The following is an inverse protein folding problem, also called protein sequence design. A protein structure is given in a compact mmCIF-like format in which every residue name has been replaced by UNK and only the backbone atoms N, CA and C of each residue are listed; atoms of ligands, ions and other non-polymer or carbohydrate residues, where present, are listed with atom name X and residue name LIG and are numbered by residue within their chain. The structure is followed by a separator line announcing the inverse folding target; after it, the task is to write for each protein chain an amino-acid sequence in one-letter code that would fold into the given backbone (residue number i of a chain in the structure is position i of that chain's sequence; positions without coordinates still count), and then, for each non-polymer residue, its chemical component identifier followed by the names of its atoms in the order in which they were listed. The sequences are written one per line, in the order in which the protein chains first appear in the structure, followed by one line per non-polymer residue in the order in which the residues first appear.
data_IF_869125934711
#
_entry.id   IF_869125934711
#
_cell.length_a   1.000
_cell.length_b   1.000
_cell.length_c   1.000
_cell.angle_alpha   90.00
_cell.angle_beta   90.00
_cell.angle_gamma   90.00
#
_symmetry.space_group_name_H-M   'P 1'
#
loop_
_entity.id
_entity.type
_entity.pdbx_description
1 polymer ?
#
# COMPACT_ATOMS: atom_id res chain seq x y z
N UNK A 1 -20.17 -6.53 24.98
CA UNK A 1 -19.84 -7.76 24.06
C UNK A 1 -18.87 -7.97 22.78
N UNK A 2 -18.85 -9.77 22.84
CA UNK A 2 -17.88 -9.88 21.82
C UNK A 2 -18.43 -9.42 20.98
N UNK A 3 -17.41 -8.49 19.54
CA UNK A 3 -17.86 -8.41 18.34
C UNK A 3 -18.33 -9.83 17.73
N UNK A 4 -18.72 -10.64 16.81
CA UNK A 4 -18.87 -11.79 15.57
C UNK A 4 -18.93 -11.09 14.43
N UNK A 5 -17.35 -11.98 14.15
CA UNK A 5 -17.44 -11.11 12.87
C UNK A 5 -17.20 -12.40 11.47
N UNK A 6 -17.48 -12.29 10.43
CA UNK A 6 -17.88 -13.03 9.38
C UNK A 6 -16.78 -12.54 8.45
N UNK A 7 -15.61 -13.13 8.22
CA UNK A 7 -14.52 -13.40 7.22
C UNK A 7 -14.59 -13.65 5.89
N UNK A 8 -13.90 -12.96 4.89
CA UNK A 8 -14.11 -13.62 3.66
C UNK A 8 -12.82 -13.24 2.69
N UNK A 9 -12.15 -13.74 2.05
CA UNK A 9 -11.40 -12.79 1.15
C UNK A 9 -9.95 -13.73 1.18
N UNK A 10 -9.14 -13.20 0.58
CA UNK A 10 -7.80 -13.13 0.43
C UNK A 10 -6.99 -12.79 2.20
N UNK A 11 -7.24 -12.08 3.01
CA UNK A 11 -6.88 -11.63 4.00
C UNK A 11 -7.26 -12.30 5.55
N UNK A 12 -8.31 -13.34 5.19
CA UNK A 12 -9.19 -14.43 6.19
C UNK A 12 -8.53 -14.53 6.93
N UNK A 13 -7.24 -15.36 6.64
CA UNK A 13 -6.86 -16.14 7.44
C UNK A 13 -5.77 -15.66 8.47
N UNK A 14 -5.14 -14.69 7.83
CA UNK A 14 -4.24 -13.69 8.65
C UNK A 14 -5.38 -12.87 9.60
N UNK A 15 -6.45 -12.11 9.17
CA UNK A 15 -7.46 -11.48 10.02
C UNK A 15 -8.48 -12.47 11.00
N UNK A 16 -8.49 -13.63 10.64
CA UNK A 16 -8.76 -14.58 11.82
C UNK A 16 -7.99 -14.48 12.56
N UNK A 17 -6.62 -14.96 12.79
CA UNK A 17 -5.65 -15.14 13.93
C UNK A 17 -5.35 -13.79 14.56
N UNK A 18 -5.36 -12.72 13.90
CA UNK A 18 -5.71 -11.42 14.36
C UNK A 18 -6.99 -11.02 15.32
N UNK A 19 -7.72 -11.81 14.64
CA UNK A 19 -9.05 -11.08 15.93
C UNK A 19 -9.23 -12.40 17.14
N UNK A 20 -9.01 -13.76 16.99
CA UNK A 20 -8.95 -14.35 17.44
C UNK A 20 -8.26 -14.34 18.59
N UNK A 21 -6.85 -13.82 18.32
CA UNK A 21 -5.68 -13.06 19.45
C UNK A 21 -6.68 -11.96 20.28
N UNK A 22 -7.40 -11.70 20.05
CA UNK A 22 -7.84 -10.45 20.59
C UNK A 22 -9.24 -10.63 21.46
N UNK A 23 -9.38 -12.40 20.91
CA UNK A 23 -10.83 -12.58 22.31
C UNK A 23 -12.18 -12.43 21.43
N UNK A 24 -12.08 -11.74 20.03
CA UNK A 24 -13.33 -11.69 19.12
C UNK A 24 -13.72 -13.26 18.99
N UNK A 25 -14.75 -13.17 18.09
CA UNK A 25 -15.51 -14.14 17.61
C UNK A 25 -15.52 -14.44 16.36
N UNK A 26 -15.01 -15.38 15.88
CA UNK A 26 -15.11 -15.88 14.08
C UNK A 26 -16.14 -16.53 13.81
N UNK A 27 -17.13 -16.03 13.70
CA UNK A 27 -17.98 -16.86 13.06
C UNK A 27 -18.66 -17.63 11.94
N UNK A 28 -19.37 -18.26 11.32
CA UNK A 28 -19.86 -18.95 9.98
C UNK A 28 -18.23 -19.03 9.00
N UNK A 29 -16.92 -19.48 9.51
CA UNK A 29 -15.86 -19.75 8.77
C UNK A 29 -16.16 -20.48 7.43
N UNK A 30 -15.30 -20.22 6.48
CA UNK A 30 -14.98 -21.27 5.70
C UNK A 30 -14.28 -22.63 5.55
N UNK A 31 -14.54 -23.98 4.78
CA UNK A 31 -13.99 -25.37 5.37
C UNK A 31 -12.43 -24.81 5.70
N UNK A 32 -11.95 -23.98 4.85
CA UNK A 32 -10.08 -23.83 4.53
C UNK A 32 -9.65 -23.19 6.18
N UNK A 33 -11.03 -22.31 6.75
CA UNK A 33 -10.43 -21.58 7.98
C UNK A 33 -10.97 -22.51 9.08
N UNK A 34 -11.80 -23.80 8.80
CA UNK A 34 -12.07 -24.85 9.84
C UNK A 34 -10.98 -25.37 9.62
N UNK A 35 -10.96 -25.96 8.15
CA UNK A 35 -9.19 -26.47 8.66
C UNK A 35 -7.71 -26.11 9.18
N UNK A 36 -7.52 -24.95 8.88
CA UNK A 36 -6.78 -24.33 9.58
C UNK A 36 -7.07 -24.04 11.28
N UNK A 37 -7.99 -23.52 11.57
CA UNK A 37 -8.10 -23.15 12.84
C UNK A 37 -8.60 -24.62 14.29
N UNK A 38 -8.98 -25.29 13.21
CA UNK A 38 -10.05 -26.31 13.89
C UNK A 38 -10.94 -25.83 15.14
N UNK A 39 -10.23 -26.59 16.10
CA UNK A 39 -11.19 -26.24 17.64
C UNK A 39 -10.73 -24.80 18.46
N UNK A 40 -10.08 -24.21 17.86
CA UNK A 40 -9.46 -22.75 18.11
C UNK A 40 -10.66 -21.62 19.26
N UNK A 41 -10.23 -21.96 20.32
CA UNK A 41 -11.53 -20.66 21.18
C UNK A 41 -11.72 -19.25 20.53
N UNK A 42 -12.88 -19.08 20.10
CA UNK A 42 -13.73 -18.26 19.56
C UNK A 42 -14.05 -18.59 18.12
N UNK A 43 -13.81 -19.34 17.55
CA UNK A 43 -14.60 -19.97 16.00
C UNK A 43 -15.18 -20.81 16.66
N UNK A 44 -16.63 -20.15 16.04
CA UNK A 44 -17.89 -20.90 15.55
C UNK A 44 -18.68 -20.83 14.43
N UNK A 45 -18.70 -22.50 14.29
CA UNK A 45 -19.23 -23.20 12.70
C UNK A 45 -19.91 -22.37 12.51
N UNK A 46 -21.58 -22.29 13.50
CA UNK A 46 -22.79 -21.32 12.84
C UNK A 46 -23.47 -20.32 13.87
N UNK A 47 -23.80 -19.30 13.12
CA UNK A 47 -24.20 -18.05 14.41
C UNK A 47 -24.34 -16.53 13.15
N UNK A 48 -25.05 -16.26 13.53
CA UNK A 48 -25.05 -14.54 13.73
C UNK A 48 -23.42 -13.63 13.25
N UNK A 49 -23.65 -12.73 12.41
CA UNK A 49 -22.90 -11.92 12.48
C UNK A 49 -22.92 -10.57 12.69
N UNK A 50 -22.18 -9.69 13.85
CA UNK A 50 -22.42 -8.24 14.04
C UNK A 50 -21.74 -7.64 13.06
N UNK A 51 -20.28 -8.30 11.80
CA UNK A 51 -19.38 -7.15 11.02
C UNK A 51 -19.29 -8.72 9.96
N UNK A 52 -19.48 -8.30 8.90
CA UNK A 52 -18.57 -9.01 7.50
C UNK A 52 -17.76 -8.55 7.26
N UNK A 53 -16.31 -8.83 6.80
CA UNK A 53 -15.22 -8.19 6.64
C UNK A 53 -14.93 -9.30 5.18
N UNK A 54 -15.02 -8.48 3.92
CA UNK A 54 -14.72 -9.28 2.99
C UNK A 54 -13.46 -8.12 2.33
N UNK A 55 -13.19 -8.72 1.06
CA UNK A 55 -12.18 -7.71 0.55
C UNK A 55 -12.38 -6.80 -0.54
N UNK A 56 -11.94 -5.60 -1.03
CA UNK A 56 -12.04 -4.92 -1.67
C UNK A 56 -11.76 -5.25 -3.32
N UNK A 57 -12.53 -4.50 -3.94
CA UNK A 57 -13.02 -5.00 -5.64
C UNK A 57 -10.98 -4.83 -5.91
N UNK A 58 -10.33 -4.45 -5.53
CA UNK A 58 -8.85 -3.77 -5.73
C UNK A 58 -8.15 -4.64 -5.07
N UNK A 59 -8.87 -5.81 -4.04
CA UNK A 59 -7.91 -6.43 -3.18
C UNK A 59 -7.06 -5.91 -2.37
N UNK A 60 -6.76 -4.35 -2.07
CA UNK A 60 -6.00 -3.43 -1.63
C UNK A 60 -6.15 -3.56 -0.24
N UNK A 61 -7.22 -4.18 0.40
CA UNK A 61 -7.65 -3.55 1.43
C UNK A 61 -8.80 -4.52 1.85
N UNK A 62 -9.82 -4.44 2.91
CA UNK A 62 -10.93 -4.96 2.98
C UNK A 62 -12.27 -3.68 3.19
N UNK A 63 -13.55 -4.42 3.13
CA UNK A 63 -14.69 -3.47 3.41
C UNK A 63 -15.02 -4.23 4.80
N UNK A 64 -15.97 -3.18 5.65
CA UNK A 64 -16.52 -3.48 6.58
C UNK A 64 -18.02 -3.37 6.89
N UNK A 65 -18.81 -4.11 6.95
CA UNK A 65 -19.82 -4.31 6.74
C UNK A 65 -21.11 -4.85 7.70
N UNK A 66 -21.86 -4.08 8.62
CA UNK A 66 -22.99 -4.14 9.60
C UNK A 66 -22.98 -3.39 10.25
N UNK A 67 -23.25 -3.97 11.75
CA UNK A 67 -23.57 -2.78 12.99
C UNK A 67 -22.77 -1.77 13.00
N UNK A 68 -23.12 -0.68 12.80
CA UNK A 68 -22.36 0.83 12.72
C UNK A 68 -21.07 0.38 14.32
N UNK A 69 -21.63 0.30 15.27
CA UNK A 69 -20.71 0.42 16.40
C UNK A 69 -19.32 -0.63 16.04
N UNK A 70 -19.81 -1.41 15.47
CA UNK A 70 -18.98 -2.82 15.53
C UNK A 70 -18.02 -2.46 14.48
N UNK A 71 -18.54 -1.92 13.19
CA UNK A 71 -17.83 -2.01 11.93
C UNK A 71 -16.77 -0.64 12.74
N UNK A 72 -17.03 0.69 13.80
CA UNK A 72 -16.29 1.75 13.48
C UNK A 72 -15.29 0.91 15.00
N UNK A 73 -15.81 0.43 15.66
CA UNK A 73 -14.87 -0.70 16.45
C UNK A 73 -13.60 -1.66 16.32
N UNK A 74 -14.14 -2.55 15.04
CA UNK A 74 -12.75 -2.74 14.29
C UNK A 74 -12.47 -2.69 13.17
N UNK A 75 -13.08 -0.79 12.41
CA UNK A 75 -11.65 -0.37 11.72
C UNK A 75 -10.66 0.42 13.05
N UNK A 76 -11.36 1.13 13.62
CA UNK A 76 -10.14 1.41 14.51
C UNK A 76 -9.53 0.68 15.11
N UNK A 77 -9.40 -0.75 15.40
CA UNK A 77 -8.87 -1.64 15.77
C UNK A 77 -7.67 -2.23 14.93
N UNK A 78 -8.10 -2.34 13.69
CA UNK A 78 -7.28 -2.44 12.36
C UNK A 78 -5.73 -1.30 12.24
N UNK A 79 -6.86 -0.09 12.25
CA UNK A 79 -6.16 1.11 12.31
C UNK A 79 -4.72 1.15 13.43
N UNK A 80 -5.46 0.60 14.72
CA UNK A 80 -4.53 0.97 15.96
C UNK A 80 -3.38 0.29 15.52
N UNK A 81 -3.72 -1.26 14.86
CA UNK A 81 -2.44 -2.61 14.83
C UNK A 81 -1.59 -2.21 13.28
N UNK A 82 -1.94 -2.32 12.64
CA UNK A 82 -1.57 -1.28 11.17
C UNK A 82 -1.40 -0.40 11.02
N UNK A 83 -0.36 0.36 11.60
CA UNK A 83 -0.04 1.54 12.06
C UNK A 83 -0.18 2.41 10.43
N UNK A 84 0.08 2.08 9.51
CA UNK A 84 -0.27 2.68 8.08
C UNK A 84 -1.77 2.44 7.12
N UNK A 85 -2.61 1.34 7.59
CA UNK A 85 -3.86 1.25 7.27
C UNK A 85 -4.53 2.60 7.60
N UNK A 86 -5.57 2.56 6.14
CA UNK A 86 -5.92 4.09 6.07
C UNK A 86 -8.23 3.36 6.00
N UNK A 87 -8.66 3.95 7.31
CA UNK A 87 -10.14 3.68 7.18
C UNK A 87 -10.86 4.49 6.59
N UNK A 88 -12.12 3.96 5.81
CA UNK A 88 -12.72 4.92 5.17
C UNK A 88 -14.20 4.54 6.19
N UNK A 89 -15.22 5.71 6.29
CA UNK A 89 -16.55 5.45 6.61
C UNK A 89 -17.05 5.88 5.17
N UNK A 90 -17.80 5.01 5.00
CA UNK A 90 -18.44 4.91 3.46
C UNK A 90 -20.14 4.71 3.81
N UNK A 91 -20.62 5.17 4.84
CA UNK A 91 -22.35 5.31 5.36
C UNK A 91 -22.55 5.12 7.01
N UNK A 92 -23.40 4.43 7.41
CA UNK A 92 -23.84 4.27 8.27
C UNK A 92 -23.67 2.73 8.19
N UNK A 93 -22.90 2.01 9.13
CA UNK A 93 -22.73 0.35 8.96
C UNK A 93 -21.91 -0.01 7.81
N UNK A 94 -21.17 1.16 7.09
CA UNK A 94 -20.11 0.88 6.06
C UNK A 94 -18.56 1.36 6.46
N UNK A 95 -17.67 0.51 6.09
CA UNK A 95 -16.37 1.15 6.16
C UNK A 95 -15.37 0.10 5.30
N UNK A 96 -14.01 1.00 4.88
CA UNK A 96 -12.70 -0.01 4.10
C UNK A 96 -11.81 0.71 5.36
N UNK A 97 -11.23 -0.45 4.76
CA UNK A 97 -9.71 -0.51 5.81
C UNK A 97 -8.65 -0.51 4.55
N UNK A 98 -7.79 0.11 3.51
CA UNK A 98 -6.99 -0.12 2.46
C UNK A 98 -5.32 -0.47 3.66
N UNK A 99 -5.08 -1.33 2.78
CA UNK A 99 -3.18 -2.20 3.86
C UNK A 99 -2.25 -1.94 2.78
N UNK A 100 -1.46 -0.71 2.99
CA UNK A 100 -0.59 -0.46 2.19
C UNK A 100 0.83 -1.83 3.27
N UNK A 101 1.57 -1.14 1.91
CA UNK A 101 3.22 -2.58 2.64
C UNK A 101 3.22 -3.32 3.59
N UNK A 102 3.58 -2.22 4.65
CA UNK A 102 3.86 -2.73 6.23
C UNK A 102 2.35 -3.32 7.04
N UNK A 103 1.04 -3.07 6.49
CA UNK A 103 0.28 -3.17 6.79
C UNK A 103 -0.25 -5.06 6.53
N UNK A 104 0.38 -5.18 5.15
CA UNK A 104 -0.12 -6.21 4.18
C UNK A 104 1.40 -7.53 4.90
N UNK A 105 2.36 -6.63 5.23
CA UNK A 105 3.55 -7.68 5.47
C UNK A 105 3.33 -7.87 6.58
N UNK A 106 2.18 -7.06 7.86
CA UNK A 106 2.47 -7.70 8.87
C UNK A 106 1.25 -8.94 8.67
N UNK A 107 0.14 -8.72 8.16
CA UNK A 107 -0.83 -9.81 7.78
C UNK A 107 0.26 -11.16 7.04
N UNK A 108 0.93 -11.18 6.55
CA UNK A 108 1.55 -12.05 5.92
C UNK A 108 2.58 -12.86 7.18
N UNK A 109 2.52 -12.11 8.38
CA UNK A 109 3.11 -12.90 9.49
C UNK A 109 2.30 -13.33 10.07
N UNK A 110 1.15 -12.42 10.56
CA UNK A 110 -0.12 -13.45 10.85
C UNK A 110 -0.37 -14.52 10.39
N UNK A 111 -0.54 -14.68 9.00
CA UNK A 111 -0.89 -15.92 8.32
C UNK A 111 0.15 -16.96 8.49
N UNK A 112 1.43 -16.75 8.97
CA UNK A 112 2.64 -17.28 8.90
C UNK A 112 2.53 -18.08 10.06
N UNK A 113 1.60 -17.98 11.21
CA UNK A 113 1.41 -18.17 12.94
C UNK A 113 0.87 -19.00 12.58
N UNK A 114 -0.21 -19.29 11.30
CA UNK A 114 -1.50 -20.14 10.95
C UNK A 114 -0.52 -21.68 10.06
N UNK A 115 -0.05 -21.19 9.14
CA UNK A 115 0.48 -22.10 8.18
C UNK A 115 1.74 -21.09 7.61
N UNK A 116 2.70 -21.97 7.09
CA UNK A 116 3.97 -21.60 6.10
C UNK A 116 4.02 -20.45 5.19
N UNK A 117 4.27 -19.19 5.09
CA UNK A 117 3.64 -18.32 4.46
C UNK A 117 5.05 -17.56 3.93
N UNK A 118 4.80 -17.49 2.73
CA UNK A 118 5.66 -16.42 1.86
C UNK A 118 5.54 -14.97 2.07
N UNK A 119 6.86 -14.41 2.64
CA UNK A 119 6.72 -12.74 2.76
C UNK A 119 6.08 -12.03 1.32
N UNK A 120 5.34 -11.20 1.83
CA UNK A 120 4.82 -10.41 0.55
C UNK A 120 3.51 -11.20 -0.43
N UNK A 121 3.13 -12.33 0.75
CA UNK A 121 1.97 -13.17 0.31
C UNK A 121 0.83 -12.57 -0.07
N UNK A 122 0.29 -11.55 0.63
CA UNK A 122 -1.26 -10.71 0.25
C UNK A 122 -0.94 -10.36 -1.50
N UNK A 123 0.47 -9.16 -0.99
CA UNK A 123 0.63 -8.79 -2.82
C UNK A 123 0.82 -9.56 -3.56
N UNK A 124 1.11 -10.37 -3.40
CA UNK A 124 1.36 -11.79 -5.00
C UNK A 124 0.28 -12.31 -5.04
N UNK A 125 -0.79 -12.26 -4.25
CA UNK A 125 -2.38 -13.08 -4.05
C UNK A 125 -3.25 -11.83 -5.19
N UNK A 126 -2.85 -10.69 -4.92
CA UNK A 126 -2.97 -9.72 -5.64
C UNK A 126 -2.78 -10.01 -7.31
N UNK A 127 -1.95 -10.05 -7.35
CA UNK A 127 -0.84 -10.44 -8.60
C UNK A 127 -1.26 -11.76 -9.56
N UNK A 128 -1.57 -12.73 -8.77
CA UNK A 128 -1.71 -13.86 -9.24
C UNK A 128 -2.33 -14.87 -8.48
N UNK A 129 -3.18 -14.98 -7.57
CA UNK A 129 -4.19 -15.77 -6.34
C UNK A 129 -3.58 -17.28 -6.66
N UNK A 130 -4.01 -17.79 -7.84
CA UNK A 130 -4.15 -18.74 -7.80
C UNK A 130 -2.94 -20.02 -7.78
N UNK A 131 -1.87 -19.18 -8.57
CA UNK A 131 -0.24 -19.73 -8.72
C UNK A 131 0.40 -19.41 -7.55
N UNK A 132 -0.08 -18.64 -6.24
CA UNK A 132 0.73 -18.43 -5.03
C UNK A 132 -0.26 -19.54 -4.26
N UNK A 133 -0.80 -19.54 -3.99
CA UNK A 133 -1.72 -20.75 -3.50
C UNK A 133 -0.95 -21.95 -3.50
N UNK A 134 -0.71 -22.32 -5.37
CA UNK A 134 -0.63 -23.54 -5.40
C UNK A 134 0.88 -23.84 -4.93
N UNK A 135 2.01 -22.86 -5.38
CA UNK A 135 3.17 -22.79 -4.83
C UNK A 135 3.51 -22.68 -3.39
N UNK A 136 2.46 -22.08 -2.77
CA UNK A 136 2.64 -21.96 -1.24
C UNK A 136 2.29 -23.68 -0.31
N UNK A 137 1.52 -24.41 -1.53
CA UNK A 137 0.85 -25.42 -0.92
C UNK A 137 2.16 -26.78 -1.60
N UNK A 138 2.75 -26.75 -2.76
CA UNK A 138 3.58 -27.70 -2.71
C UNK A 138 4.99 -27.58 -2.38
N UNK A 139 5.41 -26.75 -2.05
CA UNK A 139 6.96 -26.36 -1.96
C UNK A 139 6.66 -25.93 -0.49
N UNK A 140 6.07 -25.13 0.71
CA UNK A 140 6.12 -24.63 2.05
C UNK A 140 5.08 -25.86 2.95
N UNK A 141 4.94 -26.63 2.68
CA UNK A 141 4.00 -27.49 3.59
C UNK A 141 5.02 -28.44 3.76
N UNK A 142 5.96 -28.74 2.87
CA UNK A 142 7.31 -29.67 3.23
C UNK A 142 8.28 -29.08 3.77
N UNK A 143 8.48 -27.92 3.17
CA UNK A 143 9.81 -27.21 3.26
C UNK A 143 9.61 -25.63 3.84
N UNK A 144 9.22 -25.13 5.11
CA UNK A 144 9.23 -23.92 5.69
C UNK A 144 10.10 -23.24 5.92
N UNK A 145 11.06 -23.61 5.80
CA UNK A 145 12.22 -23.02 5.74
C UNK A 145 12.61 -21.81 4.54
N UNK A 146 12.22 -22.37 3.18
CA UNK A 146 12.40 -22.13 2.14
C UNK A 146 11.42 -20.89 1.77
N UNK A 147 11.20 -20.18 2.75
CA UNK A 147 9.76 -19.02 2.62
C UNK A 147 10.60 -17.82 1.82
N UNK A 148 11.87 -17.76 1.97
CA UNK A 148 12.53 -16.54 1.93
C UNK A 148 12.92 -16.71 0.63
N UNK A 149 13.37 -17.94 0.13
CA UNK A 149 14.07 -17.72 -1.06
C UNK A 149 12.54 -17.94 -1.95
N UNK A 150 11.41 -18.66 -1.79
CA UNK A 150 10.49 -18.95 -2.66
C UNK A 150 9.49 -17.27 -2.55
N UNK A 151 9.57 -16.56 -1.74
CA UNK A 151 9.12 -15.45 -1.85
C UNK A 151 9.77 -14.65 -2.94
N UNK A 152 11.38 -14.28 -2.39
CA UNK A 152 12.30 -13.86 -3.51
C UNK A 152 12.09 -14.12 -4.76
N UNK A 153 12.14 -15.32 -5.18
CA UNK A 153 11.31 -16.27 -6.27
C UNK A 153 10.35 -15.96 -7.16
N UNK A 154 9.58 -15.68 -6.36
CA UNK A 154 7.69 -14.87 -6.96
C UNK A 154 8.16 -14.12 -7.00
N UNK A 155 8.15 -12.79 -6.47
CA UNK A 155 8.68 -11.53 -6.60
C UNK A 155 9.40 -11.67 -7.75
N UNK A 156 10.36 -11.83 -8.38
CA UNK A 156 11.00 -11.99 -9.34
C UNK A 156 10.31 -12.36 -10.20
N UNK A 157 9.53 -13.45 -10.56
CA UNK A 157 8.85 -14.24 -11.91
C UNK A 157 7.76 -13.20 -12.31
N UNK A 158 6.96 -13.27 -10.89
CA UNK A 158 5.55 -12.37 -10.93
C UNK A 158 5.86 -10.95 -11.30
N UNK A 159 7.31 -10.04 -10.90
CA UNK A 159 6.41 -8.40 -10.97
C UNK A 159 8.02 -8.04 -11.89
N UNK A 160 9.26 -8.76 -11.65
CA UNK A 160 10.50 -7.93 -11.71
C UNK A 160 10.81 -8.08 -13.49
N UNK A 161 10.63 -10.07 -13.65
CA UNK A 161 10.91 -10.09 -15.37
C UNK A 161 9.49 -9.39 -15.89
N UNK A 162 9.08 -8.98 -15.54
CA UNK A 162 7.87 -8.49 -16.19
C UNK A 162 8.37 -6.73 -17.13
N UNK A 163 9.03 -6.12 -16.21
CA UNK A 163 9.95 -5.27 -16.37
C UNK A 163 11.46 -5.10 -17.34
N UNK A 164 10.63 -4.26 -18.53
CA UNK A 164 11.65 -4.00 -19.71
C UNK A 164 12.00 -2.48 -20.05
N UNK A 165 12.68 -2.23 -20.67
CA UNK A 165 12.98 -1.19 -20.95
C UNK A 165 12.17 -0.48 -21.91
N UNK A 166 11.94 1.11 -21.61
CA UNK A 166 11.00 1.63 -22.21
C UNK A 166 9.59 0.87 -22.02
N UNK A 167 9.24 -0.18 -21.32
CA UNK A 167 7.87 -0.19 -20.77
C UNK A 167 7.27 0.82 -20.09
N UNK A 168 5.87 1.39 -20.49
CA UNK A 168 5.33 2.32 -19.89
C UNK A 168 4.34 1.75 -18.36
N UNK A 169 5.34 2.46 -17.64
CA UNK A 169 4.22 2.63 -15.87
C UNK A 169 3.42 2.71 -15.72
N UNK A 170 2.90 2.69 -14.92
CA UNK A 170 1.27 3.20 -14.77
C UNK A 170 1.89 3.42 -13.02
N UNK A 171 1.47 4.64 -12.67
CA UNK A 171 1.70 4.99 -11.27
C UNK A 171 0.16 5.54 -10.64
N UNK A 172 0.03 4.97 -9.77
CA UNK A 172 -1.24 5.09 -9.12
C UNK A 172 -1.08 5.48 -7.71
N UNK A 173 -1.79 6.81 -7.42
CA UNK A 173 -1.71 7.83 -6.74
C UNK A 173 -3.02 7.90 -6.28
N UNK A 174 -3.08 6.86 -5.42
CA UNK A 174 -4.30 6.89 -4.44
C UNK A 174 -4.44 7.72 -3.24
N UNK A 175 -5.91 8.97 -3.08
CA UNK A 175 -5.82 9.81 -2.17
C UNK A 175 -6.55 8.77 -1.08
N UNK A 176 -6.01 9.65 0.33
CA UNK A 176 -6.70 9.01 1.45
C UNK A 176 -8.26 8.38 1.48
N UNK A 177 -8.93 9.34 0.48
CA UNK A 177 -10.25 8.89 0.54
C UNK A 177 -10.59 7.79 -0.41
N UNK A 178 -9.41 6.96 -1.38
CA UNK A 178 -9.89 6.07 -1.74
C UNK A 178 -10.06 6.81 -3.63
N UNK A 179 -9.91 8.64 -3.83
CA UNK A 179 -9.59 8.88 -4.97
C UNK A 179 -8.62 8.02 -5.39
N UNK A 180 -8.53 6.84 -6.86
CA UNK A 180 -7.83 6.77 -7.74
C UNK A 180 -7.37 7.88 -8.74
N UNK A 181 -6.20 8.74 -8.39
CA UNK A 181 -5.72 9.25 -9.65
C UNK A 181 -4.16 8.33 -10.55
N UNK A 182 -4.88 8.28 -11.62
CA UNK A 182 -3.80 8.13 -13.10
C UNK A 182 -2.62 9.19 -13.58
N UNK A 183 -1.94 8.96 -12.89
CA UNK A 183 -0.45 9.91 -13.15
C UNK A 183 0.15 9.34 -14.52
N UNK A 184 0.59 10.57 -15.41
CA UNK A 184 0.96 10.16 -16.82
C UNK A 184 2.44 9.05 -16.55
N UNK A 185 2.54 7.77 -17.52
CA UNK A 185 3.13 6.71 -17.38
C UNK A 185 4.50 7.05 -17.56
N UNK A 186 5.38 6.58 -17.08
CA UNK A 186 6.70 6.75 -17.52
C UNK A 186 7.80 5.50 -17.87
N UNK A 187 8.32 6.11 -18.59
CA UNK A 187 9.12 4.11 -19.66
C UNK A 187 10.02 4.45 -18.65
N UNK A 188 10.77 2.86 -18.19
CA UNK A 188 11.36 2.10 -17.83
C UNK A 188 13.03 2.21 -18.17
N UNK A 189 13.56 3.06 -18.32
CA UNK A 189 15.11 3.68 -17.90
C UNK A 189 16.21 2.78 -17.40
N UNK A 190 16.15 1.84 -15.99
CA UNK A 190 16.96 1.26 -15.44
C UNK A 190 15.89 0.40 -14.29
N UNK A 191 16.19 -1.22 -14.08
CA UNK A 191 16.06 -1.91 -13.39
C UNK A 191 17.35 -2.25 -12.03
N UNK A 192 16.93 -2.32 -11.18
CA UNK A 192 17.93 -3.08 -10.27
C UNK A 192 17.28 -4.12 -9.56
N UNK A 193 16.71 -5.05 -9.20
CA UNK A 193 16.30 -6.59 -8.80
C UNK A 193 16.47 -6.14 -6.96
N UNK A 194 18.03 -6.04 -6.88
CA UNK A 194 18.77 -6.57 -5.90
C UNK A 194 18.32 -5.28 -4.48
N UNK A 195 18.75 -3.64 -5.20
CA UNK A 195 18.14 -2.69 -4.67
C UNK A 195 17.09 -2.13 -4.71
N UNK A 196 16.38 -3.12 -5.09
CA UNK A 196 14.56 -3.02 -5.44
C UNK A 196 14.25 -1.31 -6.26
N UNK A 197 14.90 -1.25 -7.06
CA UNK A 197 14.90 0.50 -7.69
C UNK A 197 14.33 0.20 -8.90
N UNK A 198 13.48 1.64 -9.18
CA UNK A 198 13.33 1.92 -10.33
C UNK A 198 13.79 3.09 -11.08
N UNK A 199 14.23 3.43 -12.29
CA UNK A 199 14.57 4.52 -13.01
C UNK A 199 13.53 4.90 -13.74
N UNK A 200 12.48 5.52 -14.02
CA UNK A 200 11.90 6.02 -14.77
C UNK A 200 11.57 7.15 -15.42
N UNK A 201 11.26 7.72 -17.17
CA UNK A 201 11.59 8.79 -17.54
C UNK A 201 9.98 8.64 -18.15
N UNK A 202 9.51 10.18 -17.77
CA UNK A 202 8.51 10.50 -18.11
C UNK A 202 8.42 11.83 -18.88
N UNK A 203 8.17 11.97 -20.49
CA UNK A 203 7.93 13.70 -21.30
C UNK A 203 6.73 13.57 -22.08
N UNK A 204 5.75 13.19 -21.35
CA UNK A 204 4.18 13.09 -21.95
C UNK A 204 3.36 13.67 -20.63
N UNK A 205 3.49 15.01 -20.29
CA UNK A 205 2.80 15.39 -19.04
C UNK A 205 1.25 15.76 -19.93
N UNK A 206 0.09 15.33 -19.28
CA UNK A 206 -1.07 15.52 -19.54
C UNK A 206 -1.78 16.90 -18.12
N UNK A 207 -2.56 17.84 -18.76
CA UNK A 207 -2.86 17.95 -17.32
C UNK A 207 -2.69 19.52 -17.70
N UNK A 208 -2.34 20.50 -16.34
CA UNK A 208 -2.33 21.82 -16.31
C UNK A 208 -0.32 22.30 -16.77
N UNK A 209 -1.03 24.05 -17.04
CA UNK A 209 -0.15 24.44 -18.31
C UNK A 209 1.33 24.67 -17.04
N UNK A 210 1.18 24.55 -15.58
CA UNK A 210 2.25 24.29 -14.76
C UNK A 210 2.55 23.25 -14.50
N UNK A 211 4.20 23.06 -13.41
CA UNK A 211 4.39 21.95 -12.67
C UNK A 211 3.71 22.60 -11.32
N UNK A 212 3.05 21.51 -10.74
CA UNK A 212 2.06 21.66 -9.30
C UNK A 212 3.37 22.17 -8.54
N UNK A 213 3.23 22.74 -7.79
CA UNK A 213 4.19 23.27 -6.25
C UNK A 213 5.16 24.30 -6.84
N UNK A 214 5.77 24.06 -7.93
CA UNK A 214 6.90 24.64 -8.34
C UNK A 214 6.30 26.11 -8.80
N UNK A 215 5.51 26.17 -9.80
CA UNK A 215 5.02 27.63 -10.13
C UNK A 215 5.27 27.84 -11.76
N UNK A 216 6.29 27.04 -11.87
CA UNK A 216 6.76 26.96 -13.55
C UNK A 216 6.14 26.26 -14.72
N UNK A 217 6.13 27.04 -15.61
CA UNK A 217 5.48 26.75 -16.95
C UNK A 217 6.16 25.97 -17.34
N UNK A 218 4.98 24.50 -18.31
CA UNK A 218 5.64 23.34 -19.02
C UNK A 218 5.98 23.66 -20.29
N UNK A 219 7.30 23.53 -20.45
CA UNK A 219 7.26 23.47 -22.32
C UNK A 219 7.31 22.54 -22.82
N UNK A 220 7.07 22.59 -24.34
CA UNK A 220 7.46 21.43 -24.97
C UNK A 220 8.81 20.71 -24.95
N UNK A 221 8.86 19.52 -25.01
CA UNK A 221 10.23 18.84 -24.53
C UNK A 221 10.75 18.58 -23.02
N UNK A 222 10.33 19.33 -22.33
CA UNK A 222 10.68 18.93 -20.96
C UNK A 222 10.15 17.23 -19.91
N UNK A 223 11.07 17.21 -19.32
CA UNK A 223 10.56 15.45 -18.94
C UNK A 223 11.17 15.78 -17.47
N UNK A 224 10.70 14.60 -17.14
CA UNK A 224 11.31 14.07 -15.37
C UNK A 224 11.83 12.41 -15.55
N UNK A 225 12.77 13.14 -14.37
CA UNK A 225 13.27 11.27 -13.99
C UNK A 225 12.28 11.01 -12.66
N UNK A 226 12.23 10.00 -12.73
CA UNK A 226 11.22 9.30 -11.04
C UNK A 226 12.48 8.04 -11.16
N UNK A 227 12.97 8.31 -10.15
CA UNK A 227 13.76 7.42 -8.98
C UNK A 227 12.71 7.01 -7.83
N UNK A 228 12.84 5.73 -8.27
CA UNK A 228 11.56 4.85 -7.40
C UNK A 228 12.12 3.62 -6.44
N UNK A 229 11.74 3.81 -5.49
CA UNK A 229 12.43 2.03 -4.77
C UNK A 229 11.52 2.22 -3.77
N UNK A 230 11.71 0.52 -4.18
CA UNK A 230 9.87 -0.69 -3.31
C UNK A 230 10.30 -0.23 -1.85
N UNK A 231 9.41 0.06 -1.00
CA UNK A 231 9.40 0.32 0.43
C UNK A 231 9.62 1.60 0.43
N UNK A 232 9.87 2.74 -0.20
CA UNK A 232 10.48 4.13 0.20
C UNK A 232 8.86 4.55 0.34
N UNK A 233 9.14 5.84 1.55
CA UNK A 233 7.88 6.36 1.84
C UNK A 233 7.80 7.78 1.25
N UNK A 234 8.42 7.67 0.25
CA UNK A 234 8.40 8.93 -0.82
C UNK A 234 8.39 8.37 -1.97
N UNK A 235 8.04 9.38 -3.04
CA UNK A 235 8.01 9.24 -4.66
C UNK A 235 8.40 10.48 -5.18
N UNK A 236 9.69 10.48 -5.94
CA UNK A 236 10.49 11.54 -6.53
C UNK A 236 10.65 11.53 -7.65
N UNK A 237 9.79 12.81 -8.33
CA UNK A 237 10.37 13.68 -9.54
C UNK A 237 11.18 14.83 -9.64
N UNK A 238 12.33 14.63 -10.24
CA UNK A 238 13.19 15.39 -11.06
C UNK A 238 13.34 15.97 -12.03
N UNK A 239 12.62 17.93 -12.44
CA UNK A 239 12.28 17.94 -13.61
C UNK A 239 13.06 18.65 -14.65
N UNK A 240 13.22 18.75 -15.91
CA UNK A 240 14.33 18.92 -16.82
C UNK A 240 13.54 19.74 -17.79
N UNK A 241 14.16 20.38 -18.25
CA UNK A 241 13.73 21.10 -19.54
C UNK A 241 14.55 20.70 -21.09
N UNK A 242 13.75 20.63 -22.16
CA UNK A 242 14.55 19.93 -23.41
C UNK A 242 16.26 20.09 -23.63
N UNK A 243 16.54 21.02 -23.20
CA UNK A 243 18.47 21.17 -23.15
C UNK A 243 18.95 20.24 -21.76
N UNK A 244 18.27 19.89 -21.14
CA UNK A 244 19.03 19.19 -19.51
C UNK A 244 18.59 20.34 -18.68
N UNK A 245 18.55 21.65 -18.33
CA UNK A 245 18.40 22.42 -17.73
C UNK A 245 17.57 22.10 -16.67
N UNK A 246 17.64 21.86 -15.19
CA UNK A 246 17.09 21.45 -13.69
C UNK A 246 15.97 22.65 -13.93
N UNK A 247 14.49 22.04 -14.08
CA UNK A 247 13.76 22.94 -13.62
C UNK A 247 12.64 23.20 -11.71
N UNK A 248 13.32 21.88 -10.98
CA UNK A 248 13.25 21.67 -9.75
C UNK A 248 12.89 19.74 -9.43
N UNK A 249 12.54 19.84 -8.41
CA UNK A 249 11.90 18.56 -7.69
C UNK A 249 11.10 18.47 -7.06
N UNK A 250 10.12 17.53 -6.95
CA UNK A 250 8.65 17.08 -6.22
C UNK A 250 9.08 15.73 -6.16
N UNK A 251 8.56 16.17 -4.56
CA UNK A 251 8.79 14.74 -3.67
C UNK A 251 7.38 14.50 -3.00
N UNK A 252 6.33 13.34 -3.27
CA UNK A 252 5.10 13.49 -2.66
C UNK A 252 5.62 12.57 -1.65
N UNK A 253 5.12 12.49 -0.55
CA UNK A 253 5.25 11.80 0.80
C UNK A 253 4.20 10.78 0.97
N UNK A 254 4.29 9.43 1.12
CA UNK A 254 3.06 8.55 0.63
C UNK A 254 3.58 7.31 1.98
N UNK A 255 2.98 6.82 1.40
CA UNK A 255 2.90 5.42 2.28
C UNK A 255 3.81 4.73 1.50
N UNK A 256 4.61 3.53 1.77
CA UNK A 256 5.93 2.88 1.45
C UNK A 256 5.31 2.24 -0.44
N UNK A 257 6.12 2.74 -1.33
CA UNK A 257 6.20 2.13 -3.26
C UNK A 257 5.82 0.69 -3.05
N UNK A 258 4.89 0.42 -3.64
CA UNK A 258 4.74 -0.90 -4.28
C UNK A 258 4.94 -1.08 -5.74
N UNK A 259 5.56 -2.35 -5.89
CA UNK A 259 5.33 -2.35 -7.82
C UNK A 259 5.03 -3.74 -8.16
N UNK A 260 3.95 -3.60 -8.62
CA UNK A 260 3.29 -4.37 -9.57
C UNK A 260 3.88 -4.57 -10.89
N UNK A 261 3.47 -5.47 -12.24
CA UNK A 261 3.64 -5.73 -12.74
C UNK A 261 3.54 -4.49 -13.76
N UNK A 262 2.62 -4.11 -13.85
CA UNK A 262 1.96 -2.81 -14.74
C UNK A 262 2.18 -1.36 -14.22
N UNK A 263 2.62 -1.26 -13.25
CA UNK A 263 2.39 0.02 -12.10
C UNK A 263 3.35 -0.15 -11.13
N UNK A 264 2.99 1.08 -10.38
CA UNK A 264 3.36 1.55 -8.81
C UNK A 264 2.47 2.24 -8.61
N UNK A 265 2.14 1.12 -6.80
CA UNK A 265 0.83 1.57 -6.12
C UNK A 265 1.45 2.47 -5.21
N UNK A 266 1.05 3.18 -4.24
CA UNK A 266 1.13 4.36 -3.18
C UNK A 266 -0.21 4.56 -2.79
N UNK A 267 -0.60 5.12 -1.43
CA UNK A 267 -1.16 6.07 -0.84
C UNK A 267 -0.77 7.61 -0.70
N UNK A 268 -1.18 8.36 -1.42
CA UNK A 268 -0.38 10.28 -0.92
C UNK A 268 -1.01 10.23 0.47
N UNK A 269 0.21 10.72 1.73
CA UNK A 269 -0.18 11.02 2.90
C UNK A 269 -0.26 12.60 2.46
N UNK A 270 -0.57 13.28 1.39
CA UNK A 270 -1.29 14.60 0.80
C UNK A 270 -0.30 15.31 1.93
N UNK A 271 1.26 15.50 2.14
CA UNK A 271 2.36 15.88 2.56
C UNK A 271 3.18 16.10 1.30
N UNK A 272 4.18 17.18 0.84
CA UNK A 272 5.08 17.28 -0.42
C UNK A 272 6.55 17.69 0.42
N UNK A 273 7.69 17.37 -0.68
CA UNK A 273 8.53 18.22 -0.44
C UNK A 273 8.79 19.11 -1.68
N UNK A 274 8.94 20.39 -1.76
CA UNK A 274 9.71 21.11 -3.12
C UNK A 274 11.04 21.43 -2.79
N UNK A 275 11.66 21.35 -4.11
CA UNK A 275 13.16 21.59 -4.25
C UNK A 275 13.31 22.83 -5.72
N UNK A 276 13.42 24.34 -5.49
CA UNK A 276 13.60 25.21 -6.09
C UNK A 276 14.50 24.92 -6.84
N UNK A 277 14.58 25.54 -8.24
CA UNK A 277 16.08 25.90 -9.33
C UNK A 277 17.14 26.14 -8.51
N UNK A 278 16.50 27.24 -7.75
CA UNK A 278 17.75 28.70 -6.95
C UNK A 278 18.48 27.65 -5.52
N UNK A 279 17.57 26.38 -5.27
CA UNK A 279 18.11 25.47 -4.33
C UNK A 279 17.26 25.64 -2.72
N UNK A 280 15.99 26.52 -3.04
CA UNK A 280 15.36 26.69 -1.69
C UNK A 280 14.37 24.96 -2.04
N UNK A 281 14.43 24.66 -0.16
CA UNK A 281 13.65 23.54 -0.29
C UNK A 281 12.63 23.86 1.11
N UNK A 282 11.19 23.45 0.68
CA UNK A 282 10.08 23.55 1.56
C UNK A 282 9.01 22.52 1.34
N UNK A 283 8.74 22.13 2.94
CA UNK A 283 7.44 21.48 2.66
C UNK A 283 6.11 22.28 3.07
N UNK A 284 5.26 21.35 2.00
CA UNK A 284 3.79 22.23 1.79
C UNK A 284 2.80 20.87 1.88
N UNK A 285 2.11 21.49 2.66
CA UNK A 285 -0.11 21.01 2.48
C UNK A 285 0.54 19.95 3.51
N UNK A 286 0.82 20.31 4.82
CA UNK A 286 0.75 20.36 6.16
C UNK A 286 -0.91 20.36 6.39
N UNK A 287 -1.25 21.50 6.50
CA UNK A 287 -2.81 21.56 6.97
C UNK A 287 -3.71 20.39 6.35
N UNK A 288 -3.34 19.94 4.80
CA UNK A 288 -4.57 18.89 4.16
C UNK A 288 -4.17 17.42 5.04
N UNK A 289 -2.85 16.88 5.30
CA UNK A 289 -2.74 16.03 6.41
C UNK A 289 -3.23 16.16 7.64
N UNK A 290 -3.10 17.49 8.33
CA UNK A 290 -4.14 17.65 9.55
C UNK A 290 -5.34 17.43 9.17
N UNK A 291 -6.31 18.04 8.25
CA UNK A 291 -7.39 17.33 8.12
C UNK A 291 -7.72 15.71 7.88
N UNK A 292 -7.13 15.37 7.00
CA UNK A 292 -7.20 13.52 7.21
C UNK A 292 -7.21 13.11 8.46
N UNK A 293 -6.42 13.54 8.82
CA UNK A 293 -6.21 13.41 10.72
C UNK A 293 -7.76 13.78 11.62
N UNK A 294 -8.07 14.77 11.33
CA UNK A 294 -9.23 15.03 11.63
C UNK A 294 -10.56 14.62 11.29
N UNK A 295 -10.61 13.76 10.35
CA UNK A 295 -11.88 13.10 9.42
C UNK A 295 -11.50 11.53 9.94
N UNK A 296 -10.11 11.32 10.40
CA UNK A 296 -9.95 10.26 10.99
C UNK A 296 -9.92 8.94 9.79
N UNK A 297 -9.41 9.65 8.27
CA UNK A 297 -8.50 8.91 7.58
C UNK A 297 -7.43 7.71 8.26
N UNK A 298 -6.27 8.82 8.53
CA UNK A 298 -5.46 8.20 9.03
C UNK A 298 -5.05 8.51 10.41
N UNK A 299 -4.36 7.64 11.13
CA UNK A 299 -3.82 7.48 12.89
C UNK A 299 -3.03 8.82 12.79
N UNK A 300 -2.85 9.31 14.00
CA UNK A 300 -2.11 10.26 14.45
C UNK A 300 -0.20 9.60 14.21
N UNK A 301 -0.25 8.64 14.55
CA UNK A 301 0.88 7.62 14.32
C UNK A 301 1.57 7.94 12.77
N UNK A 302 0.83 7.59 11.45
CA UNK A 302 0.95 7.57 10.21
C UNK A 302 1.14 9.29 10.25
N UNK A 303 0.44 10.24 10.57
CA UNK A 303 0.60 11.38 10.29
C UNK A 303 2.35 12.03 10.80
N UNK A 304 2.17 11.65 11.97
CA UNK A 304 3.59 11.88 12.70
C UNK A 304 4.81 11.13 11.14
N UNK A 305 4.16 9.80 11.42
CA UNK A 305 5.43 9.30 10.46
C UNK A 305 5.79 10.08 8.67
N UNK A 306 4.40 10.45 8.17
CA UNK A 306 4.53 11.49 7.50
C UNK A 306 5.06 12.71 7.62
N UNK A 307 4.99 13.42 8.48
CA UNK A 307 5.72 15.04 8.87
C UNK A 307 6.99 14.18 8.97
N UNK A 308 7.77 13.90 10.09
CA UNK A 308 9.38 13.17 10.29
C UNK A 308 9.59 12.95 8.52
N UNK A 309 9.31 12.20 7.54
CA UNK A 309 9.23 11.89 6.86
C UNK A 309 10.50 12.94 5.87
N UNK A 310 8.64 13.66 6.00
CA UNK A 310 9.23 15.44 5.15
C UNK A 310 10.13 15.74 5.59
N UNK A 311 10.17 16.25 6.72
CA UNK A 311 11.33 17.18 7.42
C UNK A 311 12.82 16.38 7.16
N UNK A 312 12.94 15.42 7.31
CA UNK A 312 14.29 14.53 6.75
C UNK A 312 14.25 14.60 5.34
N UNK A 313 13.48 14.58 4.21
CA UNK A 313 13.62 14.20 2.71
C UNK A 313 13.99 15.55 2.70
N UNK A 314 13.38 16.79 3.36
CA UNK A 314 13.45 18.32 2.88
C UNK A 314 15.20 18.68 3.68
N UNK A 315 15.79 17.82 4.67
CA UNK A 315 17.24 18.11 5.20
C UNK A 315 18.02 18.02 3.98
N UNK A 316 17.85 15.83 3.12
CA UNK A 316 18.75 15.75 2.39
C UNK A 316 19.01 16.36 1.41
N UNK A 317 17.33 17.41 0.52
CA UNK A 317 17.17 17.42 -0.48
C UNK A 317 18.23 19.24 -0.44
N UNK A 318 18.86 19.72 0.83
CA UNK A 318 19.61 21.01 1.35
C UNK A 318 20.77 20.82 1.01
N UNK A 319 21.38 19.45 1.58
CA UNK A 319 22.43 18.73 1.25
C UNK A 319 23.35 18.18 0.07
N UNK A 320 21.95 17.70 -1.04
CA UNK A 320 22.35 17.96 -2.89
C UNK A 320 22.48 19.02 -3.10
#
# INVERSE_FOLDING_TARGET
MSIALKIRGIYSTALTRFFLDRGMKVVSPSDTIIGRFGRTKGLVLVGPHDLEIADLEDMEGVKLLGESGSVEAVKKTLQEYFFDAIGRTRGEGAAEVEFPFPAKAALDELRNRVLPTVPRHHHFRIVASDYVNLLEEKTLSGHPEKRETVGRGMEKSLIWDTFQNGKEMKIEHVKVDGELIHLSEGGILEKDFDRKRLVLKRSRFKGRTKYDGLGVDKREGDYAISEVQEGSWYYQHTYFRSDGAFIGRYVNINTPVEFYPDRIRYVDLEIDVLQMPDGKVSVTDQEDLEERLKAGYVTRKLAEKAKKTALQRAETLREE
#
